data_IF_723528870733
#
_entry.id   IF_723528870733
#
_cell.length_a   1.000
_cell.length_b   1.000
_cell.length_c   1.000
_cell.angle_alpha   90.00
_cell.angle_beta   90.00
_cell.angle_gamma   90.00
#
_symmetry.space_group_name_H-M   'P 1'
#
loop_
_entity.id
_entity.type
_entity.pdbx_description
1 polymer ?
#
# COMPACT_ATOMS: atom_id res chain seq x y z
N UNK A 1 18.67 -9.33 -9.37
CA UNK A 1 18.14 -9.78 -7.89
C UNK A 1 16.62 -9.52 -8.86
N UNK A 2 15.71 -10.89 -8.14
CA UNK A 2 14.41 -11.00 -8.64
C UNK A 2 13.11 -9.98 -7.88
N UNK A 3 12.49 -9.94 -8.41
CA UNK A 3 11.24 -8.85 -7.80
C UNK A 3 10.63 -9.96 -6.37
N UNK A 4 10.62 -9.11 -5.46
CA UNK A 4 9.42 -9.60 -4.17
C UNK A 4 8.20 -9.20 -4.68
N UNK A 5 7.08 -10.19 -4.23
CA UNK A 5 5.65 -9.95 -4.57
C UNK A 5 4.71 -9.63 -3.25
N UNK A 6 4.13 -8.41 -3.43
CA UNK A 6 3.68 -8.25 -2.09
C UNK A 6 1.94 -8.25 -2.75
N UNK A 7 1.12 -8.53 -1.60
CA UNK A 7 -0.31 -8.22 -1.76
C UNK A 7 -1.13 -7.59 -1.21
N UNK A 8 -1.26 -6.56 -1.93
CA UNK A 8 -1.91 -4.95 -1.39
C UNK A 8 -3.40 -5.14 -1.10
N UNK A 9 -4.00 -5.12 0.12
CA UNK A 9 -5.57 -5.57 -0.12
C UNK A 9 -6.07 -4.43 -0.02
N UNK A 10 -7.32 -4.68 -0.31
CA UNK A 10 -8.32 -3.54 -0.54
C UNK A 10 -8.92 -3.59 1.16
N UNK A 11 -8.92 -2.11 1.65
CA UNK A 11 -9.83 -1.95 3.12
C UNK A 11 -11.07 -2.05 3.06
N UNK A 12 -11.45 -2.66 3.82
CA UNK A 12 -12.98 -2.15 4.25
C UNK A 12 -13.26 -2.23 5.58
N UNK A 13 -14.48 -1.40 6.19
CA UNK A 13 -14.88 -1.04 7.23
C UNK A 13 -15.70 -2.34 7.49
N UNK A 14 -15.20 -3.37 7.91
CA UNK A 14 -16.16 -4.41 7.99
C UNK A 14 -16.75 -4.64 9.23
N UNK A 15 -16.11 -3.61 10.43
CA UNK A 15 -17.59 -3.29 11.83
C UNK A 15 -18.18 -2.94 11.96
N UNK A 16 -18.09 -1.45 10.84
CA UNK A 16 -19.95 -0.79 10.42
C UNK A 16 -20.94 -1.42 9.41
N UNK A 17 -20.12 -2.53 8.76
CA UNK A 17 -21.00 -3.29 7.46
C UNK A 17 -21.60 -4.42 8.15
N UNK A 18 -20.81 -5.03 9.12
CA UNK A 18 -21.72 -6.37 10.07
C UNK A 18 -22.70 -5.74 10.95
N UNK A 19 -22.10 -4.89 11.49
CA UNK A 19 -23.28 -4.51 12.57
C UNK A 19 -24.70 -3.49 11.88
N UNK A 20 -24.41 -2.78 11.14
CA UNK A 20 -25.60 -2.35 10.70
C UNK A 20 -26.22 -3.26 9.04
N UNK A 21 -25.73 -4.30 8.81
CA UNK A 21 -26.40 -5.03 8.04
C UNK A 21 -26.56 -6.81 7.73
N UNK A 22 -26.16 -6.49 9.24
CA UNK A 22 -26.28 -8.26 9.63
C UNK A 22 -27.51 -9.25 9.52
N UNK A 23 -28.59 -8.47 8.74
CA UNK A 23 -29.54 -9.93 8.52
C UNK A 23 -29.56 -9.98 7.27
N UNK A 24 -28.35 -10.39 6.61
CA UNK A 24 -28.05 -11.43 5.18
C UNK A 24 -27.08 -11.70 5.45
N UNK A 25 -27.14 -13.00 4.48
CA UNK A 25 -25.86 -13.83 4.79
C UNK A 25 -25.32 -13.43 3.34
N UNK A 26 -25.90 -13.20 2.51
CA UNK A 26 -25.51 -12.64 1.28
C UNK A 26 -24.76 -11.31 1.20
N UNK A 27 -25.02 -10.03 2.52
CA UNK A 27 -24.06 -9.35 2.36
C UNK A 27 -22.49 -9.63 3.22
N UNK A 28 -22.78 -10.80 3.85
CA UNK A 28 -21.17 -11.38 4.25
C UNK A 28 -20.64 -12.05 3.52
N UNK A 29 -21.46 -12.59 2.29
CA UNK A 29 -20.39 -13.30 1.70
C UNK A 29 -19.93 -11.98 0.55
N UNK A 30 -20.77 -11.08 0.10
CA UNK A 30 -20.24 -10.08 -0.30
C UNK A 30 -19.13 -9.24 0.19
N UNK A 31 -18.66 -9.05 1.63
CA UNK A 31 -17.28 -8.54 2.55
C UNK A 31 -16.36 -9.30 2.23
N UNK A 32 -16.78 -10.76 2.04
CA UNK A 32 -15.55 -11.86 2.12
C UNK A 32 -14.73 -11.84 0.95
N UNK A 33 -15.73 -11.38 -0.17
CA UNK A 33 -15.37 -11.42 -1.98
C UNK A 33 -14.42 -9.99 -1.61
N UNK A 34 -15.31 -9.25 -1.03
CA UNK A 34 -14.00 -7.95 -1.23
C UNK A 34 -12.84 -7.75 -0.55
N UNK A 35 -13.11 -8.66 0.68
CA UNK A 35 -11.61 -8.82 1.41
C UNK A 35 -10.38 -9.32 0.70
N UNK A 36 -10.51 -10.19 -0.41
CA UNK A 36 -9.88 -10.77 -1.12
C UNK A 36 -9.05 -10.24 -2.33
N UNK A 37 -10.01 -9.44 -3.01
CA UNK A 37 -9.56 -8.15 -3.74
C UNK A 37 -7.93 -7.38 -3.29
N UNK A 38 -6.92 -7.59 -4.07
CA UNK A 38 -6.29 -6.99 -3.98
C UNK A 38 -5.10 -6.96 -5.16
N UNK A 39 -4.62 -5.30 -4.74
CA UNK A 39 -3.28 -4.83 -6.17
C UNK A 39 -2.03 -6.38 -5.53
N UNK A 40 -1.39 -6.16 -6.63
CA UNK A 40 -0.03 -6.82 -6.52
C UNK A 40 1.49 -5.84 -6.89
N UNK A 41 2.06 -6.14 -6.08
CA UNK A 41 3.40 -5.02 -5.91
C UNK A 41 4.38 -5.76 -5.88
N UNK A 42 5.44 -5.62 -7.09
CA UNK A 42 6.28 -6.36 -7.69
C UNK A 42 8.09 -5.26 -7.13
N UNK A 43 8.60 -5.74 -6.18
CA UNK A 43 9.63 -4.48 -5.73
C UNK A 43 11.22 -5.26 -5.33
N UNK A 44 12.12 -4.07 -5.88
CA UNK A 44 13.11 -4.82 -5.59
C UNK A 44 14.59 -3.68 -5.98
N UNK A 45 15.40 -4.13 -5.19
CA UNK A 45 16.50 -2.99 -5.13
C UNK A 45 16.78 -3.18 -6.43
N UNK A 46 17.85 -1.78 -6.25
CA UNK A 46 18.04 -1.48 -7.99
C UNK A 46 19.52 -0.36 -7.66
N UNK A 47 20.20 -0.54 -8.67
CA UNK A 47 21.49 0.60 -9.00
C UNK A 47 20.85 1.80 -9.70
N UNK A 48 20.41 3.19 -9.20
CA UNK A 48 19.72 4.30 -10.01
C UNK A 48 20.33 5.51 -9.22
N UNK A 49 19.60 6.08 -9.89
CA UNK A 49 20.07 7.53 -9.46
C UNK A 49 18.56 8.04 -8.56
N UNK A 50 17.56 7.53 -9.19
CA UNK A 50 16.21 7.58 -8.48
C UNK A 50 15.52 6.57 -8.68
N UNK A 51 14.27 6.22 -7.76
CA UNK A 51 13.51 5.52 -7.63
C UNK A 51 12.69 4.81 -9.40
N UNK A 52 12.02 3.83 -9.79
CA UNK A 52 11.67 3.96 -10.60
C UNK A 52 10.44 2.94 -10.39
N UNK A 53 9.17 3.32 -10.51
CA UNK A 53 7.88 3.27 -9.69
C UNK A 53 6.80 3.65 -11.17
N UNK A 54 5.89 2.52 -11.13
CA UNK A 54 5.11 2.25 -12.08
C UNK A 54 3.61 1.74 -12.07
N UNK A 55 3.15 2.06 -12.69
CA UNK A 55 1.14 1.14 -12.57
C UNK A 55 1.18 1.23 -13.68
N UNK A 56 0.56 -0.57 -13.71
CA UNK A 56 -0.56 -0.64 -14.78
C UNK A 56 -1.49 -1.51 -14.27
N UNK A 57 -2.75 -2.04 -15.34
CA UNK A 57 -3.67 -2.79 -14.92
C UNK A 57 -5.33 -1.94 -15.20
N UNK A 58 -6.15 -2.53 -14.91
CA UNK A 58 -7.25 -2.00 -15.22
C UNK A 58 -7.34 -0.43 -14.69
N UNK A 59 -7.17 -0.21 -13.76
CA UNK A 59 -7.27 0.87 -12.75
C UNK A 59 -6.15 1.86 -12.56
N UNK A 60 -4.74 1.50 -13.17
CA UNK A 60 -4.11 2.52 -13.21
C UNK A 60 -3.97 4.18 -13.83
N UNK A 61 -4.96 4.10 -15.02
CA UNK A 61 -4.81 5.02 -16.33
C UNK A 61 -4.78 6.84 -15.30
N UNK A 62 -5.16 6.78 -14.23
CA UNK A 62 -5.91 8.02 -13.30
C UNK A 62 -4.53 8.55 -11.92
N UNK A 63 -4.01 7.23 -12.02
CA UNK A 63 -2.38 7.60 -11.52
C UNK A 63 -1.79 8.35 -12.01
N UNK A 64 -1.06 9.50 -11.29
CA UNK A 64 -0.21 10.79 -11.76
C UNK A 64 0.95 10.24 -11.10
N UNK A 65 2.21 11.04 -11.54
CA UNK A 65 3.47 11.09 -10.41
C UNK A 65 3.49 11.76 -9.55
N UNK A 66 2.69 12.31 -9.28
CA UNK A 66 2.26 12.34 -7.19
C UNK A 66 1.11 11.47 -7.10
N UNK A 67 1.57 10.37 -6.55
CA UNK A 67 0.51 9.42 -5.53
C UNK A 67 1.08 9.00 -4.49
N UNK A 68 0.43 8.23 -3.43
CA UNK A 68 0.60 7.96 -2.22
C UNK A 68 1.91 7.27 -2.17
N UNK A 69 2.17 6.14 -3.29
CA UNK A 69 3.74 5.34 -3.38
C UNK A 69 5.20 6.20 -2.98
N UNK A 70 4.73 7.56 -4.18
CA UNK A 70 5.50 8.61 -4.64
C UNK A 70 6.07 8.98 -3.67
N UNK A 71 4.80 9.82 -2.65
CA UNK A 71 5.05 10.31 -1.61
C UNK A 71 6.04 9.87 -0.14
N UNK A 72 5.68 8.51 -0.02
CA UNK A 72 6.42 7.23 0.34
C UNK A 72 7.69 7.44 0.56
N UNK A 73 8.43 7.29 -1.10
CA UNK A 73 9.40 7.35 -1.23
C UNK A 73 10.04 8.91 -1.07
N UNK A 74 9.66 9.86 -1.01
CA UNK A 74 9.52 11.34 -0.97
C UNK A 74 10.16 11.52 0.45
N UNK A 75 9.26 10.81 1.23
CA UNK A 75 9.51 10.83 3.06
C UNK A 75 10.19 10.40 3.48
N UNK A 76 10.61 9.07 3.05
CA UNK A 76 11.80 8.04 3.60
C UNK A 76 12.77 8.69 3.45
N UNK A 77 12.95 9.49 1.62
CA UNK A 77 14.40 10.17 1.13
C UNK A 77 14.80 11.15 2.04
N UNK A 78 13.54 12.15 2.51
CA UNK A 78 13.57 13.11 3.45
C UNK A 78 14.48 12.92 4.48
N UNK A 79 13.65 11.98 5.12
CA UNK A 79 14.18 11.37 6.36
C UNK A 79 15.45 10.98 6.45
N UNK A 80 16.44 10.46 5.37
CA UNK A 80 17.33 9.81 5.30
C UNK A 80 16.99 8.16 5.81
N UNK A 81 16.14 7.79 5.87
CA UNK A 81 16.17 6.40 6.18
C UNK A 81 16.30 5.54 5.01
N UNK A 82 16.28 5.53 3.67
CA UNK A 82 16.39 4.93 2.59
C UNK A 82 18.08 4.64 2.41
N UNK A 83 18.93 5.46 3.25
CA UNK A 83 20.39 4.99 2.98
C UNK A 83 20.74 4.82 1.74
N UNK A 84 20.36 5.80 0.23
CA UNK A 84 20.85 5.85 -1.00
C UNK A 84 20.71 4.49 -1.45
N UNK A 85 19.40 3.62 -0.64
CA UNK A 85 19.19 2.72 -1.46
C UNK A 85 18.02 3.40 -2.08
N UNK A 86 18.02 2.65 -3.90
CA UNK A 86 17.08 2.54 -4.68
C UNK A 86 16.34 1.50 -5.47
N UNK A 87 15.13 1.57 -5.83
CA UNK A 87 14.04 0.80 -5.80
C UNK A 87 13.12 0.44 -7.08
N UNK A 88 12.93 -0.22 -7.61
CA UNK A 88 11.94 -0.43 -8.78
C UNK A 88 10.77 -1.01 -8.27
N UNK A 89 9.66 -0.30 -7.94
CA UNK A 89 8.18 -0.88 -8.00
C UNK A 89 7.53 -1.17 -8.89
N UNK A 90 6.80 -2.19 -9.48
CA UNK A 90 5.89 -1.97 -10.41
C UNK A 90 4.37 -2.86 -9.87
N UNK A 91 3.16 -1.82 -9.95
CA UNK A 91 2.07 -1.74 -9.33
C UNK A 91 0.96 -2.27 -10.09
N UNK A 92 0.53 -3.88 -10.19
CA UNK A 92 -0.50 -3.76 -11.58
C UNK A 92 -1.86 -3.56 -9.90
N UNK A 93 -2.82 -3.09 -10.70
CA UNK A 93 -3.80 -2.47 -10.03
C UNK A 93 -5.26 -3.30 -10.44
N UNK A 94 -5.37 -3.85 -9.31
CA UNK A 94 -7.10 -4.51 -9.41
C UNK A 94 -7.94 -4.09 -8.53
N UNK A 95 -7.65 -2.78 -7.81
CA UNK A 95 -8.80 -2.41 -6.75
C UNK A 95 -9.12 -0.80 -7.64
N UNK A 96 -9.95 -0.42 -7.84
CA UNK A 96 -10.59 0.73 -8.18
C UNK A 96 -10.51 1.69 -7.61
N UNK A 97 -9.60 2.97 -8.04
CA UNK A 97 -9.09 4.16 -7.52
C UNK A 97 -10.13 4.82 -6.65
N UNK A 98 -11.67 5.16 -6.98
CA UNK A 98 -12.45 5.98 -6.20
C UNK A 98 -13.66 5.03 -5.62
N UNK A 99 -13.48 3.69 -5.43
CA UNK A 99 -14.22 2.91 -4.64
C UNK A 99 -14.62 2.97 -3.63
N UNK A 100 -13.31 4.00 -2.71
CA UNK A 100 -13.58 4.05 -1.11
C UNK A 100 -12.97 2.66 -0.37
N UNK A 101 -12.18 2.43 -0.97
CA UNK A 101 -11.64 0.62 -0.95
C UNK A 101 -10.20 1.09 -0.38
N UNK A 102 -9.41 2.23 -0.38
CA UNK A 102 -8.16 2.86 0.77
C UNK A 102 -7.13 2.31 -0.72
N UNK A 103 -7.17 1.80 -1.81
CA UNK A 103 -5.89 1.12 -2.48
C UNK A 103 -5.05 2.16 -2.74
N UNK A 104 -4.78 3.27 -3.27
CA UNK A 104 -3.75 4.01 -2.79
C UNK A 104 -2.55 3.51 -1.68
N UNK A 105 -3.58 4.09 -0.57
CA UNK A 105 -2.96 4.27 0.83
C UNK A 105 -2.23 2.88 1.20
N UNK A 106 -3.53 1.78 1.11
CA UNK A 106 -2.73 0.48 1.18
C UNK A 106 -1.62 0.03 0.04
N UNK A 107 -1.16 0.39 -0.55
CA UNK A 107 -0.51 0.38 -1.51
C UNK A 107 1.13 0.70 -0.48
N UNK A 108 0.83 2.06 -0.44
CA UNK A 108 1.86 2.46 0.31
C UNK A 108 2.05 2.21 1.85
N UNK A 109 1.35 1.45 2.53
CA UNK A 109 1.51 1.30 3.87
C UNK A 109 2.05 -0.32 3.89
N UNK A 110 1.57 -0.95 2.95
CA UNK A 110 2.20 -2.50 2.48
C UNK A 110 3.74 -2.27 2.25
N UNK A 111 3.39 -1.81 1.37
CA UNK A 111 5.34 -1.32 1.00
C UNK A 111 6.25 -1.09 2.34
N UNK A 112 5.67 0.17 2.91
CA UNK A 112 6.20 0.72 3.95
C UNK A 112 6.64 -0.81 4.92
N UNK A 113 5.52 -1.22 5.21
CA UNK A 113 5.71 -2.63 6.17
C UNK A 113 6.30 -3.88 5.61
N UNK A 114 6.78 -3.96 4.54
CA UNK A 114 7.36 -4.69 3.93
C UNK A 114 9.11 -4.53 3.97
N UNK A 115 9.34 -3.24 3.48
CA UNK A 115 10.56 -2.95 4.00
C UNK A 115 11.30 -2.92 5.11
N UNK A 116 10.06 -2.68 5.92
CA UNK A 116 10.94 -2.80 7.99
C UNK A 116 10.69 -3.86 8.47
N UNK A 117 9.82 -5.10 7.98
CA UNK A 117 10.02 -6.65 8.11
C UNK A 117 11.10 -6.99 8.12
N UNK A 118 11.36 -6.50 6.17
CA UNK A 118 12.27 -7.55 6.01
C UNK A 118 13.94 -6.59 6.50
N UNK A 119 13.66 -5.84 7.38
CA UNK A 119 14.87 -4.93 7.60
C UNK A 119 15.95 -3.85 6.56
N UNK A 120 15.36 -4.02 5.72
CA UNK A 120 15.33 -2.94 4.26
C UNK A 120 15.88 -1.54 4.75
N UNK A 121 15.02 -1.31 5.53
CA UNK A 121 14.80 -0.17 6.18
C UNK A 121 14.79 -0.51 8.02
N UNK A 122 15.44 0.52 9.00
CA UNK A 122 15.70 0.52 10.20
C UNK A 122 14.53 1.68 10.71
N UNK A 123 13.38 1.08 11.32
CA UNK A 123 12.28 2.25 11.97
C UNK A 123 11.61 1.78 12.79
N UNK A 124 11.49 2.38 13.48
CA UNK A 124 10.41 1.80 15.36
C UNK A 124 9.02 2.04 14.65
N UNK A 125 8.20 1.21 15.37
CA UNK A 125 6.69 1.83 15.25
C UNK A 125 6.25 2.94 15.23
N UNK A 126 6.86 3.55 16.09
CA UNK A 126 6.03 4.93 16.46
C UNK A 126 6.28 5.94 15.10
N UNK A 127 7.89 5.79 14.43
CA UNK A 127 8.26 6.22 13.44
C UNK A 127 7.33 5.66 12.00
N UNK A 128 7.15 4.78 12.07
CA UNK A 128 6.02 4.10 11.22
C UNK A 128 4.92 4.73 11.38
N UNK A 129 4.14 4.81 12.39
CA UNK A 129 2.60 5.79 12.42
C UNK A 129 2.95 7.36 12.18
N UNK A 130 4.08 7.96 12.10
CA UNK A 130 4.25 9.39 12.04
C UNK A 130 4.17 9.20 10.14
N UNK A 131 5.03 8.06 9.44
CA UNK A 131 4.73 8.45 8.08
C UNK A 131 3.67 8.03 7.25
N UNK A 132 3.17 6.98 8.01
CA UNK A 132 1.76 6.76 7.52
C UNK A 132 0.59 7.79 7.58
N UNK A 133 0.89 8.60 8.74
CA UNK A 133 -0.25 9.99 8.77
C UNK A 133 0.00 10.53 7.95
N UNK A 134 1.57 10.48 7.30
CA UNK A 134 1.61 11.96 6.37
C UNK A 134 1.84 11.42 5.42
N UNK A 135 1.19 10.54 4.46
CA UNK A 135 0.96 10.44 3.64
C UNK A 135 -0.56 9.70 3.52
N UNK A 136 -1.13 10.53 4.84
CA UNK A 136 -2.97 10.46 4.64
C UNK A 136 -3.26 8.55 4.83
N UNK A 137 -2.41 7.77 5.22
CA UNK A 137 -3.05 6.40 5.72
C UNK A 137 -3.69 6.51 7.00
N UNK A 138 -4.49 5.81 6.97
CA UNK A 138 -5.55 5.26 8.28
C UNK A 138 -4.21 4.38 9.35
N UNK A 139 -4.26 4.15 10.52
CA UNK A 139 -3.38 4.47 11.35
C UNK A 139 -3.63 2.87 11.38
N UNK A 140 -4.53 2.37 10.66
CA UNK A 140 -4.84 0.51 11.36
C UNK A 140 -4.41 -0.17 10.50
N UNK A 141 -3.76 0.52 9.07
CA UNK A 141 -3.49 -0.06 8.08
C UNK A 141 -1.66 -0.81 7.98
N UNK A 142 -1.47 -0.23 9.36
CA UNK A 142 0.28 -0.51 9.62
C UNK A 142 0.39 -1.77 10.47
N UNK A 143 -0.87 -1.94 11.02
CA UNK A 143 -1.06 -3.07 11.86
C UNK A 143 -1.53 -4.40 11.60
N UNK A 144 -1.95 -4.20 10.50
CA UNK A 144 -2.68 -5.83 9.66
C UNK A 144 -1.64 -6.58 9.68
#
# INVERSE_FOLDING_TARGET
MPFSRIKSHAKLNLALNVISKSKSLHNIESIISFVDLHDIILIKKIKSKKHLISFNGKFSRRIGKKNTVSKLFEILENKKILKNQRFQIKIKKFIPDKAGLGGGSMNAASILRYLAHKRIINIKNKEMLKIAKLIGSDLSLIHI
#
